data_IF_539606070347
#
_entry.id   IF_539606070347
#
_cell.length_a   1.000
_cell.length_b   1.000
_cell.length_c   1.000
_cell.angle_alpha   90.00
_cell.angle_beta   90.00
_cell.angle_gamma   90.00
#
_symmetry.space_group_name_H-M   'P 1'
#
loop_
_entity.id
_entity.type
_entity.pdbx_description
1 polymer ?
#
# COMPACT_ATOMS: atom_id res chain seq x y z
N UNK A 1 -2.20 -17.60 -3.41
CA UNK A 1 -1.25 -16.96 -2.81
C UNK A 1 -1.97 -15.30 -2.81
N UNK A 2 -2.31 -15.01 -4.31
CA UNK A 2 -3.09 -13.41 -4.29
C UNK A 2 -4.39 -13.10 -3.69
N UNK A 3 -5.33 -14.02 -3.17
CA UNK A 3 -6.62 -14.00 -2.91
C UNK A 3 -6.64 -13.58 -1.18
N UNK A 4 -5.19 -13.65 -0.50
CA UNK A 4 -5.29 -13.84 1.23
C UNK A 4 -4.94 -12.28 1.32
N UNK A 5 -4.36 -11.50 0.26
CA UNK A 5 -3.73 -10.10 0.21
C UNK A 5 -5.03 -9.95 0.09
N UNK A 6 -5.49 -9.83 -0.66
CA UNK A 6 -6.54 -8.79 -1.17
C UNK A 6 -7.67 -9.03 -0.46
N UNK A 7 -8.22 -10.12 0.07
CA UNK A 7 -9.01 -10.40 1.05
C UNK A 7 -9.10 -9.34 2.58
N UNK A 8 -7.52 -9.49 3.08
CA UNK A 8 -7.02 -8.37 3.84
C UNK A 8 -7.35 -7.26 3.48
N UNK A 9 -7.10 -6.50 1.89
CA UNK A 9 -7.18 -5.25 2.50
C UNK A 9 -8.80 -4.74 2.16
N UNK A 10 -9.30 -5.80 1.58
CA UNK A 10 -11.07 -5.16 1.77
C UNK A 10 -11.36 -4.94 3.20
N UNK A 11 -11.01 -5.93 4.30
CA UNK A 11 -11.46 -5.97 5.04
C UNK A 11 -10.74 -4.75 6.44
N UNK A 12 -9.28 -4.79 5.89
CA UNK A 12 -8.59 -3.73 6.39
C UNK A 12 -9.58 -2.15 6.81
N UNK A 13 -9.89 -1.62 5.64
CA UNK A 13 -10.73 -0.40 5.54
C UNK A 13 -11.73 -0.54 6.96
N UNK A 14 -12.90 -1.34 6.73
CA UNK A 14 -13.65 -1.61 7.35
C UNK A 14 -13.63 -1.65 8.92
N UNK A 15 -12.32 -2.29 9.79
CA UNK A 15 -12.11 -2.50 10.78
C UNK A 15 -11.44 -1.52 11.28
N UNK A 16 -10.57 -0.48 10.05
CA UNK A 16 -10.15 0.66 11.11
C UNK A 16 -10.72 1.04 11.41
N UNK A 17 -11.92 1.82 11.35
CA UNK A 17 -12.84 2.83 11.97
C UNK A 17 -13.38 2.39 13.12
N UNK A 18 -13.94 0.74 13.27
CA UNK A 18 -14.48 0.26 14.30
C UNK A 18 -13.68 0.23 15.43
N UNK A 19 -12.27 -0.07 15.29
CA UNK A 19 -11.10 0.11 15.94
C UNK A 19 -10.65 1.25 16.69
N UNK A 20 -10.45 2.36 15.35
CA UNK A 20 -9.92 3.63 15.90
C UNK A 20 -11.23 4.32 16.65
N UNK A 21 -12.33 4.14 16.17
CA UNK A 21 -13.80 4.54 17.01
C UNK A 21 -13.75 4.32 18.43
N UNK A 22 -13.89 3.11 18.83
CA UNK A 22 -13.43 2.33 20.09
C UNK A 22 -12.42 3.05 20.83
N UNK A 23 -11.40 3.25 20.45
CA UNK A 23 -10.36 3.12 21.15
C UNK A 23 -10.49 4.90 21.62
N UNK A 24 -11.13 5.84 20.75
CA UNK A 24 -11.26 7.13 20.92
C UNK A 24 -12.28 7.39 21.96
N UNK A 25 -13.33 6.27 22.38
CA UNK A 25 -14.28 6.38 23.48
C UNK A 25 -13.61 6.57 24.66
N UNK A 26 -12.68 5.78 24.26
CA UNK A 26 -12.24 5.16 25.98
C UNK A 26 -10.97 5.38 26.05
N UNK A 27 -9.80 6.40 25.57
CA UNK A 27 -8.51 6.75 25.21
C UNK A 27 -8.97 8.12 24.05
N UNK A 28 -7.67 9.17 24.23
CA UNK A 28 -7.97 10.30 23.68
C UNK A 28 -6.97 9.86 21.99
N UNK A 29 -6.96 10.99 21.17
CA UNK A 29 -6.76 10.70 20.01
C UNK A 29 -5.11 10.33 19.52
N UNK A 30 -4.15 10.54 20.99
CA UNK A 30 -2.60 9.87 21.11
C UNK A 30 -2.72 8.46 21.14
N UNK A 31 -3.45 8.37 21.99
CA UNK A 31 -3.77 6.39 22.02
C UNK A 31 -3.47 5.74 20.44
N UNK A 32 -3.89 6.55 19.69
CA UNK A 32 -4.06 5.98 17.74
C UNK A 32 -3.09 6.03 17.42
N UNK A 33 -2.19 6.88 17.80
CA UNK A 33 -0.82 7.31 17.30
C UNK A 33 0.13 6.56 18.04
N UNK A 34 -0.19 6.56 18.98
CA UNK A 34 1.08 5.24 19.98
C UNK A 34 0.24 3.83 19.39
N UNK A 35 -1.13 2.98 19.58
CA UNK A 35 -0.99 2.08 18.30
C UNK A 35 -0.25 1.69 17.08
N UNK A 36 -0.10 2.92 16.73
CA UNK A 36 0.22 2.81 15.29
C UNK A 36 1.66 2.40 14.87
N UNK A 37 2.55 3.19 16.30
CA UNK A 37 3.61 3.73 16.16
C UNK A 37 3.95 2.29 16.32
N UNK A 38 3.78 1.47 17.88
CA UNK A 38 3.89 0.52 17.90
C UNK A 38 4.08 -0.92 17.08
N UNK A 39 3.01 -0.72 16.56
CA UNK A 39 2.38 -1.66 15.51
C UNK A 39 3.29 -1.42 14.64
N UNK A 40 3.75 -0.20 13.70
CA UNK A 40 4.69 0.29 12.90
C UNK A 40 5.69 -0.46 12.74
N UNK A 41 6.46 -0.28 14.70
CA UNK A 41 7.56 -0.78 15.03
C UNK A 41 7.82 -2.30 14.95
N UNK A 42 6.93 -2.93 15.78
CA UNK A 42 6.54 -4.70 15.73
C UNK A 42 6.51 -4.83 14.03
N UNK A 43 6.55 -4.33 13.10
CA UNK A 43 6.04 -4.82 11.65
C UNK A 43 7.49 -4.65 11.45
N UNK A 44 8.12 -3.86 11.33
CA UNK A 44 9.40 -3.47 10.90
C UNK A 44 10.42 -4.15 11.59
N UNK A 45 10.37 -4.95 13.20
CA UNK A 45 11.33 -5.21 13.76
C UNK A 45 10.80 -7.18 13.07
N UNK A 46 9.29 -7.36 12.92
CA UNK A 46 9.09 -8.67 12.49
C UNK A 46 9.79 -8.67 10.22
N UNK A 47 9.64 -7.57 9.99
CA UNK A 47 10.29 -7.48 8.56
C UNK A 47 12.11 -7.48 9.13
N UNK A 48 12.77 -7.37 9.85
CA UNK A 48 13.95 -7.07 9.77
C UNK A 48 14.33 -8.22 10.62
N UNK A 49 13.62 -9.27 11.32
CA UNK A 49 13.76 -10.88 11.88
C UNK A 49 13.68 -12.24 10.76
N UNK A 50 12.26 -11.78 10.19
CA UNK A 50 12.07 -12.77 8.96
C UNK A 50 11.93 -12.30 7.74
N UNK A 51 12.31 -11.67 7.33
CA UNK A 51 12.61 -10.87 5.99
C UNK A 51 14.03 -11.18 6.24
N UNK A 52 14.57 -12.45 5.62
CA UNK A 52 15.67 -12.53 5.25
C UNK A 52 15.68 -11.81 3.89
N UNK A 53 17.04 -11.04 3.81
CA UNK A 53 16.89 -10.24 2.43
C UNK A 53 16.92 -10.97 1.41
N UNK A 54 16.19 -10.16 0.24
CA UNK A 54 15.36 -11.22 -0.42
C UNK A 54 16.06 -10.84 -1.43
N UNK A 55 16.98 -10.18 -1.53
CA UNK A 55 17.85 -9.27 -2.70
C UNK A 55 19.17 -9.65 -2.74
N UNK A 56 19.78 -10.55 -3.09
CA UNK A 56 21.47 -10.99 -3.27
C UNK A 56 21.89 -9.89 -3.74
N UNK A 57 23.71 -9.69 -3.35
CA UNK A 57 23.80 -8.74 -3.56
C UNK A 57 24.51 -8.66 -4.71
N UNK A 58 24.13 -9.52 -5.98
CA UNK A 58 24.64 -9.97 -7.18
C UNK A 58 23.59 -9.42 -8.60
N UNK A 59 22.20 -9.09 -7.52
CA UNK A 59 21.31 -8.29 -8.92
C UNK A 59 21.33 -7.48 -8.43
N UNK A 60 21.94 -6.43 -7.57
CA UNK A 60 21.97 -5.19 -7.79
C UNK A 60 21.82 -4.16 -9.30
N UNK A 61 20.94 -4.15 -9.67
CA UNK A 61 20.89 -3.51 -11.19
C UNK A 61 21.03 -2.07 -10.90
N UNK A 62 22.21 -1.49 -11.48
CA UNK A 62 22.81 -0.51 -11.06
C UNK A 62 22.06 0.62 -11.65
N UNK A 63 21.10 1.27 -10.82
CA UNK A 63 20.24 2.51 -10.87
C UNK A 63 20.18 3.29 -12.19
N UNK A 64 20.36 2.88 -13.29
CA UNK A 64 20.60 3.68 -14.46
C UNK A 64 18.71 4.16 -14.39
N UNK A 65 18.91 4.91 -13.50
CA UNK A 65 17.66 6.30 -13.75
C UNK A 65 16.98 6.95 -14.46
N UNK A 66 18.07 7.07 -15.33
CA UNK A 66 17.61 7.63 -17.05
C UNK A 66 16.67 6.75 -18.11
N UNK A 67 17.26 5.40 -17.45
CA UNK A 67 16.55 4.55 -18.13
C UNK A 67 15.36 3.78 -17.82
N UNK A 68 14.84 4.32 -16.13
CA UNK A 68 13.53 3.54 -15.58
C UNK A 68 12.75 5.52 -16.49
N UNK A 69 13.47 6.30 -15.88
CA UNK A 69 12.45 7.60 -16.42
C UNK A 69 11.99 7.18 -17.76
N UNK A 70 13.05 6.70 -18.67
CA UNK A 70 12.15 6.77 -20.30
C UNK A 70 11.50 5.40 -20.28
N UNK A 71 11.48 4.61 -19.67
CA UNK A 71 10.59 3.83 -19.52
C UNK A 71 8.88 3.68 -19.00
N UNK A 72 9.48 4.99 -17.65
CA UNK A 72 7.80 5.58 -17.36
C UNK A 72 7.47 6.96 -18.42
N UNK A 73 8.40 7.12 -19.56
CA UNK A 73 7.97 8.29 -20.21
C UNK A 73 7.62 7.48 -21.59
N UNK A 74 8.07 6.46 -22.05
CA UNK A 74 7.46 5.49 -22.58
C UNK A 74 5.95 5.06 -22.64
N UNK A 75 5.74 4.46 -21.18
CA UNK A 75 4.41 4.49 -20.44
C UNK A 75 3.40 5.45 -20.58
N UNK A 76 3.82 6.56 -20.37
CA UNK A 76 3.05 7.83 -20.78
C UNK A 76 2.48 8.29 -21.90
N UNK A 77 3.18 7.52 -22.92
CA UNK A 77 2.93 7.44 -24.63
C UNK A 77 2.22 6.81 -25.35
N UNK A 78 1.77 6.21 -24.19
CA UNK A 78 0.83 4.53 -24.63
C UNK A 78 -0.30 5.64 -24.10
N UNK A 79 -1.28 5.87 -24.92
CA UNK A 79 -2.85 6.04 -24.81
C UNK A 79 -3.38 5.03 -23.99
N UNK A 80 -3.50 3.41 -24.15
CA UNK A 80 -3.85 2.68 -23.96
C UNK A 80 -3.73 2.48 -22.48
N UNK A 81 -2.20 2.90 -21.85
CA UNK A 81 -2.11 2.69 -20.34
C UNK A 81 -2.31 3.67 -20.01
N UNK A 82 -2.69 4.84 -20.11
CA UNK A 82 -3.12 5.98 -19.49
C UNK A 82 -4.58 5.74 -19.66
N UNK A 83 -5.62 4.64 -20.67
CA UNK A 83 -7.20 4.51 -20.42
C UNK A 83 -6.98 3.63 -19.79
N UNK A 84 -6.42 2.48 -19.43
CA UNK A 84 -6.60 1.76 -18.45
C UNK A 84 -6.52 2.43 -16.99
N UNK A 85 -5.18 3.02 -16.89
CA UNK A 85 -4.78 3.61 -15.35
C UNK A 85 -6.51 4.63 -15.29
N UNK A 86 -6.87 5.62 -16.10
CA UNK A 86 -7.99 6.26 -15.70
C UNK A 86 -9.30 5.78 -16.01
N UNK A 87 -9.17 4.21 -16.49
CA UNK A 87 -10.58 3.68 -16.13
C UNK A 87 -10.34 2.96 -15.09
N UNK A 88 -9.17 2.78 -14.33
CA UNK A 88 -9.30 1.88 -12.98
C UNK A 88 -9.41 3.22 -11.79
N UNK A 89 -8.79 4.27 -12.04
CA UNK A 89 -8.88 5.52 -10.86
C UNK A 89 -10.69 5.72 -11.10
N UNK A 90 -11.35 6.21 -12.39
CA UNK A 90 -12.88 6.59 -12.28
C UNK A 90 -13.61 5.33 -12.20
N UNK A 91 -13.02 4.10 -11.90
CA UNK A 91 -14.05 2.78 -11.55
C UNK A 91 -14.42 3.10 -10.09
N UNK A 92 -13.41 3.97 -9.17
CA UNK A 92 -13.98 3.67 -8.28
C UNK A 92 -14.55 5.43 -7.93
N UNK A 93 -15.35 6.00 -8.35
CA UNK A 93 -16.58 7.19 -8.27
C UNK A 93 -17.70 6.96 -9.10
N UNK A 94 -18.24 5.57 -9.44
CA UNK A 94 -19.09 4.79 -10.40
C UNK A 94 -20.38 4.47 -9.34
N UNK A 95 -19.93 4.67 -7.83
CA UNK A 95 -21.27 3.92 -7.21
C UNK A 95 -21.33 4.94 -5.99
N UNK A 96 -21.81 6.35 -6.73
CA UNK A 96 -22.65 7.42 -6.11
C UNK A 96 -24.02 7.70 -7.07
N UNK A 97 -24.50 6.48 -6.92
CA UNK A 97 -25.83 6.53 -7.86
C UNK A 97 -26.50 5.21 -7.34
N UNK A 98 -26.92 5.21 -5.70
CA UNK A 98 -28.22 4.49 -5.33
C UNK A 98 -28.33 4.81 -3.89
#
# INVERSE_FOLDING_TARGET
MMSFVMLVTTIAPLVAPMVGGAVLVWFSWHAIFWILAVAALLASAMIAFFISETLPPERRQKFHIRTTLGNFATLFRHKRVLSYMLASGFSLPGCSHF
#
